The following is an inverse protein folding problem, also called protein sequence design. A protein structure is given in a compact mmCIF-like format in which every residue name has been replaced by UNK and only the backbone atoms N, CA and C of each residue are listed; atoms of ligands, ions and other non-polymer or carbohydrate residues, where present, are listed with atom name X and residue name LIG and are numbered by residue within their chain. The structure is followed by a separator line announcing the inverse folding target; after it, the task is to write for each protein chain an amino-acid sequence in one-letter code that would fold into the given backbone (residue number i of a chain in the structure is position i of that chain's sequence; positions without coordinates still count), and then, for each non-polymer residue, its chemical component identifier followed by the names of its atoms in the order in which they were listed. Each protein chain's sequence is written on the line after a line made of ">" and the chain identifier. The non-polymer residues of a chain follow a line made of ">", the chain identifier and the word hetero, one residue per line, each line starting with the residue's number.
data_IF_001502673776
#
_entry.id   IF_001502673776
#
_cell.length_a   1.000
_cell.length_b   1.000
_cell.length_c   1.000
_cell.angle_alpha   90.00
_cell.angle_beta   90.00
_cell.angle_gamma   90.00
#
_symmetry.space_group_name_H-M   'P 1'
#
loop_
_entity.id
_entity.type
_entity.pdbx_description
1 polymer ?
#
# COMPACT_ATOMS: atom_id res chain seq x y z
N UNK A 1 19.03 15.18 16.14
CA UNK A 1 18.65 16.50 15.11
C UNK A 1 17.30 17.02 15.21
N UNK A 2 16.82 18.12 15.34
CA UNK A 2 16.17 18.87 15.38
C UNK A 2 14.93 18.96 14.04
N UNK A 3 13.97 18.59 13.66
CA UNK A 3 12.82 18.95 12.69
C UNK A 3 12.13 20.31 13.26
N UNK A 4 12.48 21.19 12.88
CA UNK A 4 12.14 22.38 13.30
C UNK A 4 10.56 22.95 13.12
N UNK A 5 9.99 22.28 11.95
CA UNK A 5 8.90 22.82 11.79
C UNK A 5 8.19 21.81 10.51
N UNK A 6 7.21 21.25 10.92
CA UNK A 6 6.63 20.33 9.78
C UNK A 6 5.25 20.77 9.07
N UNK A 7 5.56 20.14 7.94
CA UNK A 7 4.60 20.98 6.82
C UNK A 7 4.32 22.66 6.81
N UNK A 8 5.03 23.77 7.27
CA UNK A 8 4.68 25.04 7.14
C UNK A 8 3.90 25.07 5.31
N UNK A 9 2.46 25.45 5.28
CA UNK A 9 1.41 25.66 4.60
C UNK A 9 0.56 26.69 4.73
N UNK A 10 0.83 27.87 4.43
CA UNK A 10 0.78 29.31 4.96
C UNK A 10 1.16 29.92 3.73
N UNK A 11 0.07 31.11 2.98
CA UNK A 11 0.12 32.44 1.83
C UNK A 11 0.30 33.35 3.18
N UNK A 12 1.60 33.72 2.78
CA UNK A 12 1.95 35.29 3.63
C UNK A 12 1.74 36.73 2.63
N UNK A 13 2.41 36.28 1.04
CA UNK A 13 2.30 37.74 0.15
C UNK A 13 0.31 37.68 -0.16
N UNK A 14 -0.19 36.26 -0.47
CA UNK A 14 -1.47 36.64 -1.12
C UNK A 14 -2.25 35.66 -0.27
N UNK A 15 -2.76 35.71 0.92
CA UNK A 15 -3.45 34.68 1.66
C UNK A 15 -4.83 34.09 1.25
N UNK A 16 -5.06 35.00 0.34
CA UNK A 16 -6.77 34.40 -0.20
C UNK A 16 -6.89 33.61 -1.42
N UNK A 17 -5.71 33.64 -1.95
CA UNK A 17 -5.23 33.33 -3.63
C UNK A 17 -4.19 32.41 -3.51
N UNK A 18 -3.27 31.97 -2.45
CA UNK A 18 -2.53 31.00 -2.36
C UNK A 18 -2.25 30.41 -1.14
N UNK A 19 -3.56 30.40 -0.23
CA UNK A 19 -3.68 30.50 1.35
C UNK A 19 -2.35 29.18 1.76
N UNK A 20 -2.43 28.05 0.68
CA UNK A 20 -1.51 27.23 1.07
C UNK A 20 0.35 27.22 0.98
N UNK A 21 0.45 28.49 0.47
CA UNK A 21 1.95 28.61 0.42
C UNK A 21 2.68 27.97 -1.39
N UNK A 22 1.77 27.98 -2.04
CA UNK A 22 2.55 27.28 -3.06
C UNK A 22 2.80 27.44 -3.88
N UNK A 23 2.79 29.29 -4.40
CA UNK A 23 3.06 30.10 -5.29
C UNK A 23 3.95 31.04 -4.68
N UNK A 24 4.19 31.13 -3.53
CA UNK A 24 4.74 31.97 -2.26
C UNK A 24 5.97 31.97 -2.97
N UNK A 25 6.78 33.26 -3.22
CA UNK A 25 8.00 33.32 -3.35
C UNK A 25 8.83 33.85 -2.88
N UNK A 26 8.94 34.24 -1.82
CA UNK A 26 9.52 35.12 -0.71
C UNK A 26 9.73 34.16 0.73
N UNK A 27 8.62 33.65 1.04
CA UNK A 27 8.51 33.27 2.13
C UNK A 27 9.41 33.93 3.78
N UNK A 28 9.49 35.44 3.26
CA UNK A 28 10.34 35.80 4.31
C UNK A 28 10.01 35.71 5.72
N UNK A 29 8.71 35.56 6.14
CA UNK A 29 8.25 35.18 7.16
C UNK A 29 8.21 33.66 8.01
N UNK A 30 8.76 32.73 7.02
CA UNK A 30 9.18 31.37 7.62
C UNK A 30 10.71 31.30 7.84
N UNK A 31 11.17 31.90 6.24
CA UNK A 31 12.58 32.57 6.89
C UNK A 31 13.01 32.60 7.98
N UNK A 32 12.51 33.56 8.48
CA UNK A 32 12.78 34.17 9.86
C UNK A 32 12.59 33.34 11.25
N UNK A 33 11.30 32.96 11.20
CA UNK A 33 11.11 31.87 12.26
C UNK A 33 12.02 30.52 12.02
N UNK A 34 12.62 29.96 11.23
CA UNK A 34 13.16 28.94 11.30
C UNK A 34 15.20 29.79 11.52
N UNK A 35 15.06 30.64 11.44
CA UNK A 35 16.45 31.47 11.58
C UNK A 35 16.73 31.68 13.03
N UNK A 36 15.53 32.04 13.52
CA UNK A 36 15.37 32.72 14.95
C UNK A 36 15.84 30.94 15.99
N UNK A 37 14.78 30.31 15.50
CA UNK A 37 14.54 28.60 15.86
C UNK A 37 16.10 28.01 16.08
N UNK A 38 16.61 28.35 14.72
CA UNK A 38 18.13 27.29 14.64
C UNK A 38 19.01 28.73 15.60
N UNK A 39 19.03 30.25 15.87
CA UNK A 39 19.81 30.29 17.09
C UNK A 39 19.81 30.08 18.26
N UNK A 40 18.42 30.21 18.53
CA UNK A 40 18.00 29.51 19.80
C UNK A 40 18.66 27.79 20.51
N UNK A 41 18.72 27.19 19.18
CA UNK A 41 19.06 25.90 19.16
C UNK A 41 20.47 25.97 20.04
N UNK A 42 20.91 26.63 18.69
CA UNK A 42 22.35 26.73 18.94
C UNK A 42 23.24 27.52 20.26
N UNK A 43 22.56 27.75 20.67
CA UNK A 43 22.68 28.92 21.89
C UNK A 43 23.18 27.49 23.22
N UNK A 44 22.18 26.42 22.58
CA UNK A 44 22.49 25.36 23.94
C UNK A 44 23.18 23.86 23.21
N UNK A 45 23.02 23.98 21.91
CA UNK A 45 23.87 22.74 20.98
C UNK A 45 24.28 23.09 19.46
N UNK A 46 25.71 23.05 19.65
CA UNK A 46 26.53 23.26 18.39
C UNK A 46 26.57 22.19 17.23
N UNK A 47 26.16 20.90 17.41
CA UNK A 47 26.47 19.80 17.30
C UNK A 47 25.27 18.80 16.01
N UNK A 48 23.90 19.19 16.93
CA UNK A 48 23.14 18.04 15.83
C UNK A 48 22.49 18.80 14.71
N UNK A 49 22.45 17.94 13.84
CA UNK A 49 21.78 18.69 12.48
C UNK A 49 20.28 19.18 12.98
N UNK A 50 20.15 20.44 12.00
CA UNK A 50 18.90 20.92 12.35
C UNK A 50 18.10 20.90 10.79
N UNK A 51 17.35 20.32 10.66
CA UNK A 51 16.21 19.45 9.35
C UNK A 51 14.47 20.73 9.56
N UNK A 52 14.98 21.60 8.25
CA UNK A 52 14.15 22.20 8.09
C UNK A 52 13.33 22.29 6.87
N UNK A 53 11.99 22.49 6.69
CA UNK A 53 11.40 22.03 4.92
C UNK A 53 10.74 23.47 4.75
N UNK A 54 10.17 23.14 3.45
CA UNK A 54 9.44 24.28 2.50
C UNK A 54 8.15 24.70 2.98
N UNK A 55 7.57 25.58 2.62
CA UNK A 55 6.05 26.11 2.53
C UNK A 55 5.08 25.10 1.59
N UNK A 56 3.94 25.27 1.59
CA UNK A 56 3.22 24.29 0.41
C UNK A 56 3.58 23.12 0.80
N UNK A 57 3.60 22.64 2.41
CA UNK A 57 3.63 21.04 2.78
C UNK A 57 4.60 20.80 2.25
N UNK A 58 6.15 21.51 3.02
CA UNK A 58 7.28 20.89 3.48
C UNK A 58 7.91 20.77 1.46
N UNK A 59 7.27 21.44 0.63
CA UNK A 59 7.56 21.71 -0.70
C UNK A 59 8.16 22.64 -1.70
N UNK A 60 8.07 23.90 -0.79
CA UNK A 60 8.19 25.08 -1.53
C UNK A 60 9.36 25.83 -0.85
N UNK A 61 10.82 26.06 -1.44
CA UNK A 61 11.67 26.51 -0.77
C UNK A 61 11.83 28.01 -1.08
N UNK A 62 11.36 28.74 -2.40
CA UNK A 62 11.62 29.97 -2.45
C UNK A 62 11.64 31.05 -1.73
N UNK A 63 12.72 31.64 -1.48
CA UNK A 63 13.35 32.53 -1.13
C UNK A 63 13.62 31.72 0.76
N UNK A 64 13.47 31.10 0.53
CA UNK A 64 14.18 30.13 1.92
C UNK A 64 15.45 30.02 2.15
N UNK A 65 16.09 29.44 0.77
CA UNK A 65 17.27 29.29 0.41
C UNK A 65 17.76 30.56 0.23
N UNK A 66 19.40 31.05 0.80
CA UNK A 66 20.80 30.29 1.13
C UNK A 66 20.54 29.25 2.35
N UNK A 67 21.39 28.65 2.83
CA UNK A 67 21.48 28.32 4.25
C UNK A 67 21.62 29.60 4.80
N UNK A 68 21.61 29.42 6.20
CA UNK A 68 21.87 29.77 7.12
C UNK A 68 22.77 29.13 8.60
N UNK A 69 22.97 27.53 8.48
CA UNK A 69 23.89 27.23 9.43
C UNK A 69 24.25 26.00 8.53
N UNK A 70 25.73 25.65 9.05
CA UNK A 70 26.25 24.74 8.50
C UNK A 70 26.14 23.36 8.45
N UNK A 71 24.88 23.19 9.20
CA UNK A 71 24.30 21.97 9.49
C UNK A 71 23.18 20.89 9.72
N UNK A 72 22.72 21.84 8.64
CA UNK A 72 21.55 21.50 8.35
C UNK A 72 21.20 20.94 7.08
N UNK A 73 19.46 20.37 7.01
CA UNK A 73 19.47 18.72 5.83
C UNK A 73 17.61 19.46 5.45
N UNK A 74 17.73 19.38 4.20
CA UNK A 74 16.17 19.67 3.81
C UNK A 74 15.36 18.70 3.64
N UNK A 75 14.60 18.36 4.72
CA UNK A 75 13.22 17.40 4.40
C UNK A 75 12.12 17.93 3.45
N UNK A 76 11.42 16.93 2.69
CA UNK A 76 10.47 17.49 1.92
C UNK A 76 9.19 16.03 2.09
N UNK A 77 7.89 16.31 1.68
CA UNK A 77 6.58 15.46 1.67
C UNK A 77 6.78 15.15 0.07
N UNK A 78 6.61 13.51 0.23
CA UNK A 78 5.29 12.87 -1.04
C UNK A 78 4.23 11.87 -0.63
N UNK A 79 3.27 12.50 -1.56
CA UNK A 79 2.47 11.36 -1.92
C UNK A 79 1.55 11.43 -3.22
N UNK A 80 0.95 10.25 -3.17
CA UNK A 80 0.23 10.29 -4.21
C UNK A 80 0.71 10.89 -5.64
N UNK A 81 1.77 10.95 -5.92
CA UNK A 81 2.20 11.27 -7.10
C UNK A 81 3.33 10.44 -8.40
N UNK A 82 3.53 10.39 -9.35
CA UNK A 82 4.24 9.64 -9.93
C UNK A 82 5.74 9.24 -9.39
N UNK A 83 6.08 8.09 -9.38
CA UNK A 83 7.69 7.49 -8.55
C UNK A 83 8.81 7.54 -9.67
N UNK A 84 8.70 8.75 -10.47
CA UNK A 84 9.80 8.65 -11.48
C UNK A 84 10.92 9.66 -10.94
N UNK A 85 12.13 9.94 -11.94
CA UNK A 85 13.05 11.00 -11.68
C UNK A 85 12.54 12.49 -11.44
N UNK A 86 12.38 12.77 -12.58
CA UNK A 86 10.99 14.11 -12.86
C UNK A 86 10.90 14.82 -11.01
N UNK A 87 10.33 13.85 -10.52
CA UNK A 87 9.45 14.18 -9.80
C UNK A 87 10.61 13.96 -8.06
N UNK A 88 11.68 13.90 -8.30
CA UNK A 88 12.88 14.21 -7.37
C UNK A 88 13.81 15.26 -7.81
N UNK A 89 13.79 15.78 -9.17
CA UNK A 89 14.89 16.57 -10.05
C UNK A 89 14.87 17.94 -9.05
N UNK A 90 13.70 18.58 -8.65
CA UNK A 90 13.78 19.89 -7.81
C UNK A 90 14.68 19.66 -6.58
N UNK A 91 14.30 18.44 -5.22
CA UNK A 91 15.64 18.38 -4.37
C UNK A 91 16.85 18.27 -4.74
N UNK A 92 17.32 17.41 -5.86
CA UNK A 92 18.52 17.18 -6.28
C UNK A 92 18.81 17.94 -6.61
N UNK A 93 18.08 18.97 -7.71
CA UNK A 93 19.05 20.25 -7.95
C UNK A 93 18.98 21.31 -6.98
N UNK A 94 18.09 21.52 -5.48
CA UNK A 94 18.44 22.13 -4.49
C UNK A 94 19.61 21.71 -3.65
N UNK A 95 19.99 20.12 -3.54
CA UNK A 95 21.14 19.68 -3.16
C UNK A 95 22.19 20.13 -3.95
N UNK A 96 22.36 19.75 -4.80
CA UNK A 96 23.70 20.28 -5.60
C UNK A 96 23.74 21.75 -5.79
N UNK A 97 23.05 22.81 -5.54
CA UNK A 97 22.93 23.95 -5.78
C UNK A 97 23.36 24.58 -4.42
N UNK A 98 23.18 24.06 -3.70
CA UNK A 98 23.43 24.41 -1.69
C UNK A 98 24.20 23.77 -1.15
N UNK A 99 24.87 22.38 -1.63
CA UNK A 99 25.80 21.19 -0.73
C UNK A 99 25.12 21.11 0.31
N UNK A 100 23.61 20.79 0.45
CA UNK A 100 22.69 20.79 1.62
C UNK A 100 22.12 18.77 1.33
N UNK A 101 22.59 17.93 2.26
CA UNK A 101 21.84 16.62 1.84
C UNK A 101 20.01 17.16 2.36
N UNK A 102 19.46 16.15 1.79
CA UNK A 102 17.94 15.91 1.39
C UNK A 102 17.45 14.62 2.08
N UNK A 103 16.36 14.89 2.63
CA UNK A 103 15.82 13.69 3.33
C UNK A 103 14.19 13.62 2.83
N UNK A 104 13.60 12.52 2.68
CA UNK A 104 12.01 12.53 2.50
C UNK A 104 11.91 12.28 3.54
N UNK A 105 11.36 13.50 4.22
CA UNK A 105 10.51 13.18 5.72
C UNK A 105 9.16 12.41 6.13
N UNK A 106 8.61 12.58 5.18
CA UNK A 106 7.42 12.21 5.34
C UNK A 106 6.85 11.64 4.09
N UNK A 107 6.36 10.26 3.40
CA UNK A 107 5.68 9.48 3.08
C UNK A 107 4.92 8.41 2.80
N UNK A 108 3.53 8.26 2.29
CA UNK A 108 3.51 6.71 2.30
C UNK A 108 1.70 6.99 2.06
N UNK A 109 0.83 5.97 2.69
CA UNK A 109 -0.79 6.68 2.80
C UNK A 109 -0.87 6.00 1.08
N UNK A 110 -0.01 4.49 0.22
CA UNK A 110 -0.54 4.32 -0.59
C UNK A 110 -0.76 2.90 -0.77
N UNK A 111 -0.33 2.50 -1.99
CA UNK A 111 -0.25 0.61 -2.27
C UNK A 111 1.23 0.40 -1.97
N UNK A 112 1.61 -0.97 -1.71
CA UNK A 112 2.87 -1.29 -1.96
C UNK A 112 3.71 -1.74 -3.09
N UNK A 113 2.67 -1.58 -3.76
CA UNK A 113 3.62 -0.90 -5.51
C UNK A 113 4.31 0.36 -5.25
N UNK A 114 3.01 1.41 -5.02
CA UNK A 114 3.93 2.64 -4.89
C UNK A 114 5.09 2.71 -3.58
N UNK A 115 4.86 2.29 -2.58
CA UNK A 115 5.73 2.06 -1.87
C UNK A 115 7.15 1.51 -2.31
N UNK A 116 7.03 0.61 -2.92
CA UNK A 116 8.26 -0.01 -3.23
C UNK A 116 9.02 0.85 -4.19
N UNK A 117 8.08 1.34 -5.81
CA UNK A 117 8.82 2.12 -6.58
C UNK A 117 9.17 3.70 -6.16
N UNK A 118 8.85 4.42 -4.57
CA UNK A 118 8.96 5.33 -4.07
C UNK A 118 10.49 5.28 -3.70
N UNK A 119 10.48 4.28 -2.56
CA UNK A 119 11.80 3.51 -1.96
C UNK A 119 12.68 3.48 -3.00
N UNK A 120 12.55 2.38 -4.31
CA UNK A 120 13.41 2.48 -5.47
C UNK A 120 14.17 3.35 -5.64
N UNK A 121 13.26 4.64 -5.84
CA UNK A 121 13.56 5.81 -6.73
C UNK A 121 14.59 7.25 -5.50
N UNK A 122 14.36 6.62 -4.71
CA UNK A 122 14.97 8.21 -3.31
C UNK A 122 16.23 6.98 -3.36
N UNK A 123 16.40 5.61 -2.68
CA UNK A 123 17.66 5.08 -2.53
C UNK A 123 18.72 5.11 -3.91
N UNK A 124 18.15 4.80 -5.16
CA UNK A 124 18.71 5.32 -6.37
C UNK A 124 19.80 7.13 -6.22
N UNK A 125 18.59 7.86 -5.54
CA UNK A 125 18.82 9.50 -5.46
C UNK A 125 20.22 9.53 -4.69
N UNK A 126 19.93 8.80 -3.87
CA UNK A 126 21.12 8.92 -2.31
C UNK A 126 20.23 9.71 -1.72
N UNK A 127 18.91 9.01 -0.96
CA UNK A 127 17.56 10.34 -0.38
C UNK A 127 17.26 9.28 0.63
N UNK A 128 17.76 9.08 1.83
CA UNK A 128 17.09 8.52 2.34
C UNK A 128 15.45 9.34 3.18
N UNK A 129 14.97 8.12 3.74
CA UNK A 129 13.40 8.15 3.87
C UNK A 129 13.02 8.22 5.29
N UNK A 130 11.93 8.32 5.28
CA UNK A 130 10.91 8.18 6.60
C UNK A 130 9.49 8.18 6.35
N UNK A 131 8.96 7.16 6.75
CA UNK A 131 7.85 6.23 6.57
C UNK A 131 6.40 7.11 7.31
N UNK A 132 5.37 7.49 6.46
CA UNK A 132 3.98 7.63 7.76
C UNK A 132 3.04 6.45 7.19
N UNK A 133 2.56 5.63 8.03
CA UNK A 133 2.37 5.64 9.25
C UNK A 133 3.24 4.54 9.66
N UNK A 134 3.70 4.24 10.73
CA UNK A 134 4.35 2.68 11.46
C UNK A 134 2.97 2.25 11.60
N UNK A 135 2.41 3.06 12.36
CA UNK A 135 0.86 2.17 12.97
C UNK A 135 0.46 3.04 13.15
N UNK A 136 -1.27 2.51 12.59
CA UNK A 136 -2.50 3.30 12.35
C UNK A 136 -3.76 2.26 12.67
N UNK A 137 -5.09 3.19 12.42
CA UNK A 137 -6.42 2.19 12.01
C UNK A 137 -6.20 1.81 10.24
N UNK A 138 -6.44 0.62 10.30
CA UNK A 138 -6.19 0.84 8.73
C UNK A 138 -4.91 -0.56 7.90
N UNK A 139 -4.77 -0.75 7.32
CA UNK A 139 -3.88 -1.70 6.51
C UNK A 139 -2.50 -1.56 5.64
N UNK A 140 -3.05 0.21 5.15
CA UNK A 140 -1.86 0.29 4.08
C UNK A 140 -0.40 0.46 5.22
N UNK A 141 -0.58 -0.18 6.47
CA UNK A 141 0.96 0.76 7.22
C UNK A 141 1.41 -1.11 7.59
N UNK A 142 2.81 -1.24 8.21
CA UNK A 142 3.38 -2.09 9.27
C UNK A 142 2.87 -2.68 10.35
N UNK A 143 1.94 -1.99 10.99
CA UNK A 143 1.04 -2.48 11.99
C UNK A 143 -0.29 -1.54 12.38
N UNK A 144 -1.00 -2.69 12.06
CA UNK A 144 -2.69 -1.81 12.19
C UNK A 144 -3.44 -2.20 13.27
N UNK A 145 -3.58 -0.81 13.80
CA UNK A 145 -4.67 -0.99 15.44
C UNK A 145 -6.06 -1.72 14.81
N UNK A 146 -6.45 -2.47 16.06
CA UNK A 146 -7.96 -3.13 15.40
C UNK A 146 -8.53 -2.22 16.17
N UNK A 147 -9.56 -1.82 14.94
CA UNK A 147 -10.98 -0.95 15.76
C UNK A 147 -11.83 -1.85 16.29
N UNK A 148 -13.02 -1.20 17.23
CA UNK A 148 -13.56 -1.70 18.06
C UNK A 148 -15.29 -1.69 17.87
N UNK A 149 -16.11 -2.11 18.08
CA UNK A 149 -17.72 -2.10 17.66
C UNK A 149 -17.75 -0.61 18.28
N UNK A 150 -17.58 0.17 19.73
CA UNK A 150 -18.01 1.30 19.74
C UNK A 150 -17.87 2.21 19.26
N UNK A 151 -16.15 2.02 18.99
CA UNK A 151 -15.48 3.15 18.27
C UNK A 151 -15.54 3.17 16.80
N UNK A 152 -16.05 2.41 16.31
CA UNK A 152 -16.94 1.78 14.73
C UNK A 152 -18.40 3.21 14.65
N UNK A 153 -19.31 3.12 16.20
CA UNK A 153 -20.62 3.81 16.10
C UNK A 153 -19.98 5.20 16.02
N UNK A 154 -19.03 5.65 17.05
CA UNK A 154 -18.40 7.01 17.00
C UNK A 154 -18.12 7.37 15.49
N UNK A 155 -17.46 6.51 14.73
CA UNK A 155 -17.05 6.94 13.08
C UNK A 155 -18.07 7.50 12.29
N UNK A 156 -19.16 6.25 12.69
CA UNK A 156 -21.00 6.73 11.96
C UNK A 156 -21.19 7.44 12.60
N UNK A 157 -21.18 8.19 13.45
CA UNK A 157 -21.76 9.69 14.11
C UNK A 157 -21.00 10.33 13.63
N UNK A 158 -20.12 10.67 13.37
CA UNK A 158 -19.08 11.33 13.19
C UNK A 158 -19.52 11.99 11.15
N UNK A 159 -19.56 11.03 10.50
CA UNK A 159 -19.39 10.50 9.56
C UNK A 159 -21.33 11.07 9.00
N UNK A 160 -21.86 11.48 10.01
CA UNK A 160 -23.50 11.58 9.83
C UNK A 160 -23.98 9.97 9.30
N UNK A 161 -23.70 9.43 9.05
CA UNK A 161 -24.19 7.66 9.08
C UNK A 161 -24.62 6.86 10.00
N UNK A 162 -24.86 7.73 11.17
CA UNK A 162 -25.17 7.17 12.65
C UNK A 162 -26.03 7.60 13.74
N UNK A 163 -26.41 7.47 14.48
CA UNK A 163 -27.09 7.52 15.86
C UNK A 163 -25.98 8.36 16.21
N UNK A 164 -26.19 9.19 17.47
CA UNK A 164 -25.43 9.31 18.55
C UNK A 164 -25.16 9.01 19.38
N UNK A 165 -24.11 7.74 19.77
CA UNK A 165 -23.85 7.13 20.78
C UNK A 165 -23.96 7.39 22.02
N UNK A 166 -24.63 6.48 22.94
CA UNK A 166 -24.20 6.82 24.41
C UNK A 166 -23.05 7.36 24.91
N UNK A 167 -22.78 7.97 25.88
CA UNK A 167 -21.24 8.52 26.55
C UNK A 167 -20.70 7.29 26.93
N UNK A 168 -20.83 6.43 27.49
CA UNK A 168 -20.58 5.48 27.82
C UNK A 168 -19.92 4.63 27.15
N UNK A 169 -20.52 4.16 25.64
CA UNK A 169 -20.29 3.46 24.67
C UNK A 169 -19.02 4.15 23.82
N UNK A 170 -19.09 5.69 24.09
CA UNK A 170 -17.88 6.42 23.07
C UNK A 170 -16.55 6.08 24.25
N UNK A 171 -16.90 6.28 25.32
CA UNK A 171 -15.88 5.44 26.49
C UNK A 171 -15.36 4.53 26.91
N UNK A 172 -16.25 3.70 26.85
CA UNK A 172 -15.57 1.68 26.30
C UNK A 172 -14.81 1.34 24.97
N UNK A 173 -15.52 2.48 24.20
CA UNK A 173 -14.58 1.98 22.66
C UNK A 173 -13.55 3.06 22.88
N UNK A 174 -13.12 4.19 23.20
CA UNK A 174 -12.13 5.23 23.10
C UNK A 174 -11.08 4.57 24.13
N UNK A 175 -11.44 3.41 25.40
CA UNK A 175 -11.00 2.94 26.60
C UNK A 175 -10.38 1.22 25.83
N UNK A 176 -11.00 1.14 25.30
CA UNK A 176 -10.87 -0.42 24.16
C UNK A 176 -9.38 0.03 23.17
N UNK A 177 -9.66 0.97 22.33
CA UNK A 177 -8.58 1.65 21.80
C UNK A 177 -7.70 1.74 21.45
N UNK A 178 -7.84 2.68 23.23
CA UNK A 178 -6.17 3.12 23.51
C UNK A 178 -5.67 1.34 24.28
N UNK A 179 -6.39 0.33 24.47
CA UNK A 179 -5.37 -0.61 24.47
C UNK A 179 -5.01 -2.00 23.16
N UNK A 180 -5.88 -1.18 22.31
CA UNK A 180 -6.01 -1.98 20.40
C UNK A 180 -4.12 -1.25 20.36
N UNK A 181 -3.94 0.09 20.49
CA UNK A 181 -2.56 0.98 20.01
C UNK A 181 -1.33 0.38 20.73
N UNK A 182 -1.39 -0.37 21.83
CA UNK A 182 -0.15 -1.59 22.18
C UNK A 182 0.21 -2.35 20.64
N UNK A 183 1.75 -2.04 20.76
CA UNK A 183 2.73 -2.36 19.91
C UNK A 183 2.20 -4.48 19.70
N UNK A 184 1.90 -5.18 20.88
CA UNK A 184 1.49 -6.14 21.34
C UNK A 184 0.41 -6.79 20.55
N UNK A 185 -0.91 -5.84 20.57
CA UNK A 185 -1.69 -6.00 19.90
C UNK A 185 -2.14 -5.51 18.73
N UNK A 186 -1.60 -5.02 18.07
CA UNK A 186 -1.73 -5.04 16.50
C UNK A 186 -1.24 -5.43 15.41
N UNK A 187 -1.68 -5.80 14.49
CA UNK A 187 -1.82 -6.65 13.65
C UNK A 187 -1.09 -6.20 12.19
N UNK A 188 0.26 -7.36 12.43
CA UNK A 188 1.51 -7.21 11.39
C UNK A 188 1.02 -7.45 10.00
N UNK A 189 1.48 -6.40 9.02
CA UNK A 189 1.63 -6.55 8.21
C UNK A 189 2.45 -6.82 6.94
N UNK A 190 3.22 -8.20 6.98
CA UNK A 190 4.12 -9.08 6.49
C UNK A 190 4.33 -8.56 4.84
N UNK A 191 3.47 -8.30 4.27
CA UNK A 191 3.27 -7.48 3.06
C UNK A 191 3.80 -6.07 2.61
N UNK A 192 3.13 -5.19 3.33
CA UNK A 192 4.03 -3.95 3.66
C UNK A 192 5.51 -3.81 3.66
N UNK A 193 5.76 -4.55 5.22
CA UNK A 193 7.11 -4.96 5.29
C UNK A 193 8.36 -5.40 4.30
N UNK A 194 7.50 -6.46 3.70
CA UNK A 194 8.26 -7.08 2.46
C UNK A 194 8.36 -6.47 1.51
N UNK A 195 7.38 -4.99 1.14
CA UNK A 195 7.23 -4.01 0.05
C UNK A 195 8.05 -2.99 0.57
N UNK A 196 8.18 -2.77 1.62
CA UNK A 196 9.60 -1.90 1.49
C UNK A 196 10.87 -1.99 1.95
N UNK A 197 10.88 -3.83 2.28
CA UNK A 197 12.56 -4.11 2.93
C UNK A 197 13.34 -4.80 1.52
N UNK A 198 12.18 -5.60 0.62
CA UNK A 198 13.01 -6.83 0.27
C UNK A 198 12.61 -6.34 -1.52
N UNK A 199 11.34 -5.99 -1.73
CA UNK A 199 11.08 -5.75 -3.31
C UNK A 199 11.85 -4.06 -3.75
N UNK A 200 11.95 -3.65 -3.11
CA UNK A 200 13.00 -2.40 -3.68
C UNK A 200 14.18 -3.16 -4.42
N UNK A 201 14.79 -4.27 -3.87
CA UNK A 201 16.08 -4.64 -4.43
C UNK A 201 16.15 -5.80 -5.24
N UNK A 202 14.75 -6.63 -5.06
CA UNK A 202 14.44 -7.94 -5.73
C UNK A 202 13.02 -8.38 -6.46
N UNK A 203 12.96 -8.97 -7.39
CA UNK A 203 11.89 -9.27 -8.44
C UNK A 203 11.69 -10.81 -8.03
N UNK A 204 12.70 -11.26 -7.00
CA UNK A 204 12.13 -12.51 -6.18
C UNK A 204 10.35 -12.42 -5.73
N UNK A 205 10.16 -13.85 -5.41
CA UNK A 205 8.93 -13.78 -4.98
C UNK A 205 9.05 -14.70 -3.68
N UNK A 206 8.06 -14.73 -2.83
CA UNK A 206 7.69 -15.80 -1.55
C UNK A 206 6.45 -16.37 -1.43
N UNK A 207 6.05 -17.46 -1.07
CA UNK A 207 5.00 -17.62 -0.74
C UNK A 207 4.41 -16.85 0.37
N UNK A 208 3.20 -15.97 0.20
CA UNK A 208 2.65 -15.66 1.57
C UNK A 208 1.97 -16.45 2.69
N UNK A 209 1.44 -17.33 2.58
CA UNK A 209 1.71 -18.84 3.29
C UNK A 209 2.43 -20.05 2.65
N UNK A 210 2.42 -20.98 3.66
CA UNK A 210 3.14 -22.16 3.25
C UNK A 210 2.82 -23.51 2.53
N UNK A 211 1.37 -22.81 2.04
CA UNK A 211 0.71 -23.72 0.97
C UNK A 211 0.88 -25.11 0.97
N UNK A 212 0.60 -25.93 1.81
CA UNK A 212 1.47 -27.52 1.78
C UNK A 212 -0.17 -28.13 1.05
N UNK A 213 0.16 -28.62 0.10
CA UNK A 213 -0.53 -29.38 -0.67
C UNK A 213 -1.02 -30.77 -0.14
N UNK A 214 -1.95 -31.49 0.14
CA UNK A 214 -2.34 -32.62 0.39
C UNK A 214 -3.91 -33.03 0.10
N UNK A 215 -4.11 -34.36 0.86
CA UNK A 215 -5.62 -34.84 0.12
C UNK A 215 -6.56 -34.22 -0.09
N UNK A 216 -6.87 -32.61 0.38
CA UNK A 216 -8.05 -32.33 0.56
C UNK A 216 -6.73 -30.93 1.40
N UNK A 217 -6.88 -29.51 0.30
CA UNK A 217 -6.17 -28.33 0.25
C UNK A 217 -7.24 -27.51 -0.08
N UNK A 218 -7.07 -26.45 0.62
CA UNK A 218 -7.72 -24.84 0.19
C UNK A 218 -6.59 -23.79 0.37
N UNK A 219 -6.34 -23.41 -0.95
CA UNK A 219 -5.94 -22.53 -0.57
C UNK A 219 -6.63 -20.84 -0.91
N UNK A 220 -6.79 -19.71 -0.28
CA UNK A 220 -7.47 -19.07 -0.57
C UNK A 220 -6.64 -18.06 -1.49
N UNK A 221 -7.50 -17.40 -2.66
CA UNK A 221 -7.76 -16.72 -3.64
C UNK A 221 -6.76 -15.52 -3.22
N UNK A 222 -7.05 -14.73 -1.76
CA UNK A 222 -6.43 -13.46 -1.31
C UNK A 222 -4.53 -13.96 -1.13
N UNK A 223 -4.33 -15.35 -0.96
CA UNK A 223 -2.68 -15.86 -0.28
C UNK A 223 -2.19 -15.90 -1.19
N UNK A 224 -2.30 -15.23 -2.48
CA UNK A 224 -0.92 -15.17 -3.79
C UNK A 224 0.35 -14.40 -3.17
N UNK A 225 1.00 -14.86 -3.63
CA UNK A 225 2.64 -14.67 -3.48
C UNK A 225 2.94 -13.33 -3.00
N UNK A 226 3.93 -13.06 -2.07
CA UNK A 226 4.59 -11.81 -1.74
C UNK A 226 5.50 -11.54 -3.10
N UNK A 227 5.50 -9.89 -3.64
CA UNK A 227 6.26 -9.88 -4.64
C UNK A 227 5.76 -8.83 -5.53
N UNK A 228 6.76 -7.86 -6.08
CA UNK A 228 6.11 -6.83 -7.03
C UNK A 228 5.33 -6.99 -7.97
N UNK A 229 4.27 -6.10 -8.74
CA UNK A 229 3.50 -5.90 -9.48
C UNK A 229 4.61 -6.53 -11.02
N UNK A 230 3.89 -8.00 -11.99
CA UNK A 230 4.76 -8.40 -12.46
C UNK A 230 5.79 -9.55 -12.42
N UNK A 231 5.47 -10.08 -10.80
CA UNK A 231 6.46 -11.03 -10.75
C UNK A 231 5.41 -12.08 -9.68
N UNK A 232 4.99 -11.36 -8.65
CA UNK A 232 3.68 -12.25 -7.89
C UNK A 232 2.15 -12.19 -8.32
N UNK A 233 2.08 -11.37 -8.79
CA UNK A 233 0.45 -10.71 -9.50
C UNK A 233 0.95 -10.37 -10.48
N UNK A 234 -0.65 -9.71 -11.52
CA UNK A 234 -0.07 -8.45 -11.79
C UNK A 234 -1.58 -7.94 -12.03
N UNK A 235 -2.01 -6.59 -11.77
CA UNK A 235 -2.84 -6.16 -11.94
C UNK A 235 -3.13 -4.75 -12.35
N UNK A 236 -4.00 -4.54 -13.02
CA UNK A 236 -4.12 -3.33 -14.11
C UNK A 236 -4.32 -1.71 -12.99
N UNK A 237 -4.68 -1.74 -11.90
CA UNK A 237 -4.75 -0.76 -11.00
C UNK A 237 -4.10 -0.66 -9.57
N UNK A 238 -2.86 -0.91 -9.66
CA UNK A 238 -1.68 -0.41 -8.82
C UNK A 238 -1.90 0.07 -7.51
N UNK A 239 -1.94 1.51 -7.52
CA UNK A 239 -1.48 2.54 -6.49
C UNK A 239 -2.30 3.90 -7.46
N UNK A 240 -2.48 4.63 -5.79
CA UNK A 240 -2.86 6.15 -6.44
C UNK A 240 -1.56 7.10 -7.03
N UNK A 241 -2.12 8.02 -7.59
CA UNK A 241 -1.73 9.05 -8.67
C UNK A 241 -2.36 9.75 -8.51
N UNK A 242 -3.03 10.20 -8.10
CA UNK A 242 -4.00 11.33 -8.20
C UNK A 242 -3.74 13.09 -8.57
N UNK A 243 -2.72 12.88 -7.86
CA UNK A 243 -1.76 14.47 -7.54
C UNK A 243 -0.74 14.54 -9.31
N UNK A 244 -0.89 13.54 -9.33
CA UNK A 244 -0.24 13.17 -11.35
C UNK A 244 -0.91 13.68 -12.00
N UNK A 245 -2.28 12.85 -12.15
CA UNK A 245 -2.70 12.57 -13.08
C UNK A 245 -4.65 12.95 -12.80
N UNK A 246 -4.91 13.44 -11.38
CA UNK A 246 -5.97 14.22 -11.08
C UNK A 246 -7.25 12.79 -11.46
N UNK A 247 -7.05 12.10 -11.35
CA UNK A 247 -7.88 10.89 -11.54
C UNK A 247 -7.51 9.58 -9.69
N UNK A 248 -8.30 9.52 -9.59
CA UNK A 248 -8.42 8.34 -8.28
C UNK A 248 -7.92 7.02 -8.66
N UNK A 249 -6.87 6.22 -8.23
CA UNK A 249 -7.08 4.82 -8.68
C UNK A 249 -6.43 4.34 -7.61
N UNK A 250 -7.13 3.44 -6.74
CA UNK A 250 -6.92 3.13 -5.28
C UNK A 250 -5.92 2.17 -5.38
N UNK A 251 -5.41 1.42 -6.37
CA UNK A 251 -4.75 -0.22 -6.28
C UNK A 251 -6.19 -0.78 -6.07
N UNK A 252 -6.21 -1.67 -4.77
CA UNK A 252 -7.42 -2.35 -4.07
C UNK A 252 -7.96 -1.65 -3.75
N UNK A 253 -9.45 -1.81 -4.78
CA UNK A 253 -10.64 -0.93 -4.38
C UNK A 253 -10.99 -1.52 -3.54
N UNK A 254 -11.31 -2.54 -2.77
CA UNK A 254 -11.94 -3.58 -1.45
C UNK A 254 -11.08 -2.92 0.05
N UNK A 255 -10.06 -2.29 -0.21
CA UNK A 255 -8.95 -1.27 0.74
C UNK A 255 -8.73 -2.23 1.95
N UNK A 256 -8.55 -3.79 1.98
CA UNK A 256 -8.55 -4.73 2.95
C UNK A 256 -7.79 -5.66 2.54
N UNK A 257 -6.96 -6.60 3.63
CA UNK A 257 -6.61 -7.49 3.55
C UNK A 257 -5.15 -7.46 2.90
N UNK A 258 -4.60 -7.21 2.00
CA UNK A 258 -3.08 -6.63 1.74
C UNK A 258 -3.33 -4.82 0.92
N UNK A 259 -1.82 -4.67 0.81
CA UNK A 259 -1.90 -3.15 0.13
C UNK A 259 -1.20 -3.59 -0.73
N UNK A 260 -1.28 -4.47 -1.50
CA UNK A 260 -0.98 -4.60 -2.44
C UNK A 260 -1.78 -4.28 -4.42
N UNK A 261 -2.07 -4.43 -5.78
CA UNK A 261 -2.82 -3.65 -5.85
C UNK A 261 -3.54 -4.94 -6.54
N UNK A 262 -3.85 -6.08 -6.08
CA UNK A 262 -4.93 -6.66 -6.20
C UNK A 262 -6.36 -6.53 -5.10
N UNK A 263 -7.17 -6.45 -6.34
CA UNK A 263 -8.77 -6.16 -6.02
C UNK A 263 -9.41 -7.11 -4.55
N UNK A 264 -9.38 -6.75 -3.70
CA UNK A 264 -10.36 -7.53 -3.05
C UNK A 264 -11.14 -7.47 -1.42
N UNK A 265 -12.27 -7.98 -1.84
CA UNK A 265 -13.50 -8.00 -1.22
C UNK A 265 -13.59 -8.79 0.19
N UNK A 266 -14.25 -7.94 0.84
CA UNK A 266 -14.95 -8.65 2.40
C UNK A 266 -16.23 -9.83 1.74
N UNK A 267 -15.94 -11.28 2.03
CA UNK A 267 -17.19 -12.28 1.53
C UNK A 267 -18.51 -12.02 2.08
N UNK A 268 -18.59 -11.35 3.55
CA UNK A 268 -19.36 -11.32 4.32
C UNK A 268 -19.42 -10.21 5.20
N UNK A 269 -20.22 -9.51 5.82
CA UNK A 269 -20.15 -8.34 6.71
C UNK A 269 -19.72 -9.11 8.52
N UNK A 270 -18.59 -8.67 8.84
CA UNK A 270 -18.46 -9.23 10.42
C UNK A 270 -17.65 -10.85 10.37
N UNK A 271 -17.32 -11.09 8.71
CA UNK A 271 -16.78 -12.11 8.68
C UNK A 271 -15.17 -12.15 8.71
N UNK A 272 -14.34 -12.75 8.89
CA UNK A 272 -12.60 -12.88 8.39
C UNK A 272 -12.50 -13.71 6.84
N UNK A 273 -13.18 -13.48 5.86
CA UNK A 273 -13.16 -13.94 5.18
C UNK A 273 -13.21 -13.37 3.71
N UNK A 274 -12.19 -13.22 2.68
CA UNK A 274 -12.22 -12.12 1.76
C UNK A 274 -11.73 -13.23 0.07
N UNK A 275 -12.29 -12.41 -0.56
CA UNK A 275 -12.17 -12.83 -2.41
C UNK A 275 -11.53 -11.95 -3.05
N UNK A 276 -10.75 -12.27 -3.85
CA UNK A 276 -10.70 -10.85 -5.34
C UNK A 276 -11.59 -11.20 -5.52
N UNK A 277 -12.09 -9.61 -6.08
CA UNK A 277 -13.15 -9.13 -6.99
C UNK A 277 -12.29 -8.53 -8.23
N UNK A 278 -13.33 -8.39 -9.36
CA UNK A 278 -12.50 -8.05 -10.47
C UNK A 278 -11.30 -8.25 -10.82
N UNK A 279 -11.47 -9.29 -11.19
CA UNK A 279 -10.18 -10.18 -11.66
C UNK A 279 -10.49 -9.65 -13.57
N UNK A 280 -9.62 -9.16 -14.00
CA UNK A 280 -9.99 -8.33 -14.93
C UNK A 280 -8.99 -9.30 -16.23
N UNK A 281 -9.56 -9.29 -17.75
CA UNK A 281 -8.50 -9.88 -18.12
C UNK A 281 -7.02 -8.79 -18.35
N UNK A 282 -6.51 -10.05 -18.54
CA UNK A 282 -4.74 -9.70 -18.27
C UNK A 282 -3.86 -9.81 -17.22
N UNK A 283 -4.79 -10.30 -16.25
CA UNK A 283 -3.98 -10.17 -14.81
C UNK A 283 -4.11 -11.53 -14.53
N UNK A 284 -3.23 -11.53 -13.36
CA UNK A 284 -2.75 -12.88 -13.04
C UNK A 284 -2.48 -12.90 -11.65
N UNK A 285 -2.42 -14.23 -10.87
CA UNK A 285 -1.98 -14.61 -9.66
C UNK A 285 -1.37 -15.98 -9.85
N UNK A 286 -0.28 -15.76 -8.62
CA UNK A 286 0.55 -17.02 -8.30
C UNK A 286 0.29 -16.92 -7.19
N UNK A 287 0.59 -18.56 -7.33
CA UNK A 287 0.77 -19.43 -5.40
C UNK A 287 1.96 -19.86 -5.62
N UNK A 288 3.08 -20.12 -4.74
CA UNK A 288 4.18 -20.85 -4.32
C UNK A 288 3.12 -22.00 -3.52
N UNK A 289 3.65 -23.28 -4.08
CA UNK A 289 2.94 -24.48 -3.72
C UNK A 289 3.53 -25.49 -3.18
N UNK A 290 3.76 -25.98 -2.12
CA UNK A 290 4.45 -27.27 -1.56
C UNK A 290 3.36 -28.33 -1.63
N UNK A 291 3.97 -29.47 -2.68
CA UNK A 291 3.00 -30.62 -2.98
C UNK A 291 3.85 -31.91 -2.25
N UNK A 292 2.93 -32.27 -1.17
CA UNK A 292 3.89 -33.91 -0.47
C UNK A 292 3.87 -34.81 -1.14
N UNK A 293 3.22 -34.77 -1.73
CA UNK A 293 3.09 -36.10 -2.80
C UNK A 293 2.28 -35.96 -4.25
N UNK A 294 3.55 -36.65 -5.00
CA UNK A 294 3.35 -36.67 -6.21
C UNK A 294 1.57 -37.13 -7.14
N UNK A 295 1.23 -36.43 -8.08
CA UNK A 295 0.10 -37.54 -7.99
C UNK A 295 -0.41 -36.55 -9.26
N UNK A 296 -2.08 -37.31 -9.88
CA UNK A 296 -2.73 -35.97 -10.56
C UNK A 296 -4.07 -35.71 -9.78
N UNK A 297 -4.06 -34.13 -9.71
CA UNK A 297 -5.02 -33.69 -8.44
C UNK A 297 -6.11 -32.89 -9.09
N UNK A 298 -6.96 -33.30 -8.77
CA UNK A 298 -8.53 -32.27 -9.65
C UNK A 298 -8.75 -31.24 -8.13
N UNK A 299 -8.50 -30.24 -9.54
CA UNK A 299 -8.54 -28.54 -8.77
C UNK A 299 -9.69 -28.09 -8.72
N UNK A 300 -10.06 -27.59 -8.07
CA UNK A 300 -11.42 -26.79 -8.07
C UNK A 300 -10.96 -25.51 -8.03
N UNK A 301 -11.68 -24.60 -8.59
CA UNK A 301 -11.93 -22.89 -8.82
C UNK A 301 -13.48 -22.76 -8.14
N UNK A 302 -12.97 -21.81 -7.12
CA UNK A 302 -14.30 -21.40 -7.04
C UNK A 302 -14.96 -19.76 -7.20
N UNK A 303 -15.48 -19.52 -7.91
CA UNK A 303 -15.30 -18.09 -8.68
C UNK A 303 -16.82 -17.68 -8.43
N UNK A 304 -17.34 -16.79 -9.18
CA UNK A 304 -18.25 -15.94 -9.50
C UNK A 304 -18.14 -15.49 -10.28
N UNK A 305 -19.35 -15.35 -11.57
CA UNK A 305 -19.06 -14.65 -12.76
C UNK A 305 -20.78 -13.82 -12.71
N UNK A 306 -21.04 -12.93 -13.27
CA UNK A 306 -22.12 -12.27 -14.13
C UNK A 306 -22.21 -12.60 -15.10
N UNK A 307 -21.32 -12.89 -16.10
CA UNK A 307 -21.02 -13.08 -17.55
C UNK A 307 -21.13 -14.44 -18.06
N UNK A 308 -21.19 -14.70 -18.97
CA UNK A 308 -20.83 -16.06 -19.87
C UNK A 308 -19.26 -16.02 -20.53
N UNK A 309 -18.84 -14.95 -20.21
CA UNK A 309 -17.54 -14.92 -21.26
C UNK A 309 -16.38 -14.86 -20.27
N UNK A 310 -16.49 -15.26 -18.94
CA UNK A 310 -15.35 -15.45 -18.49
C UNK A 310 -14.45 -16.78 -18.81
N UNK A 311 -12.87 -16.55 -18.37
CA UNK A 311 -12.47 -17.79 -18.96
C UNK A 311 -10.80 -17.24 -18.10
N UNK A 312 -10.67 -18.05 -17.74
CA UNK A 312 -8.69 -17.97 -17.14
C UNK A 312 -7.82 -19.54 -17.92
N UNK A 313 -7.00 -18.96 -17.97
CA UNK A 313 -5.82 -19.79 -18.34
C UNK A 313 -4.99 -20.23 -16.83
N UNK A 314 -4.11 -21.59 -16.73
CA UNK A 314 -3.28 -22.18 -15.96
C UNK A 314 -2.03 -22.27 -16.31
N UNK A 315 -0.93 -21.72 -15.75
CA UNK A 315 0.44 -22.33 -15.91
C UNK A 315 0.86 -23.05 -14.20
N UNK A 316 1.71 -23.63 -14.56
CA UNK A 316 3.01 -24.58 -13.68
C UNK A 316 4.06 -24.55 -13.85
N UNK A 317 4.87 -24.02 -13.03
CA UNK A 317 6.21 -23.52 -13.38
C UNK A 317 6.77 -22.88 -14.16
N UNK A 318 5.91 -22.31 -14.72
CA UNK A 318 5.79 -21.09 -15.72
C UNK A 318 5.27 -21.88 -17.23
N UNK A 319 5.23 -23.37 -17.15
CA UNK A 319 4.60 -23.81 -18.33
C UNK A 319 3.28 -23.65 -18.38
N UNK A 320 1.98 -23.40 -19.71
CA UNK A 320 0.94 -23.81 -19.70
C UNK A 320 0.35 -24.87 -19.32
N UNK A 321 -0.34 -25.24 -18.60
CA UNK A 321 -1.44 -26.33 -18.11
C UNK A 321 -2.83 -26.16 -18.85
N UNK A 322 -3.19 -25.32 -18.57
CA UNK A 322 -4.71 -25.37 -19.18
C UNK A 322 -4.95 -23.89 -19.84
N UNK A 323 -5.42 -23.86 -21.00
CA UNK A 323 -5.84 -22.83 -22.05
C UNK A 323 -7.11 -22.54 -22.26
N UNK A 324 -7.80 -21.26 -21.91
CA UNK A 324 -8.77 -20.29 -21.93
C UNK A 324 -10.21 -21.49 -21.50
N UNK A 325 -9.67 -21.81 -20.28
CA UNK A 325 -10.98 -22.28 -19.66
C UNK A 325 -11.97 -21.73 -19.45
N UNK A 326 -13.65 -22.33 -19.91
CA UNK A 326 -14.96 -21.15 -19.75
C UNK A 326 -15.10 -20.78 -18.53
N UNK A 327 -15.50 -19.87 -17.86
CA UNK A 327 -16.13 -20.08 -16.61
C UNK A 327 -17.54 -19.38 -16.72
N UNK A 328 -18.23 -20.06 -16.83
CA UNK A 328 -20.17 -20.34 -17.11
C UNK A 328 -20.56 -19.19 -16.11
N UNK A 329 -21.36 -18.18 -16.29
CA UNK A 329 -22.24 -17.59 -15.72
C UNK A 329 -22.89 -18.09 -14.06
N UNK A 330 -22.93 -17.87 -12.94
CA UNK A 330 -22.79 -18.30 -11.80
C UNK A 330 -24.23 -17.72 -11.14
N UNK A 331 -25.05 -17.08 -11.77
CA UNK A 331 -26.26 -16.28 -11.22
C UNK A 331 -25.72 -14.96 -10.39
N UNK A 332 -24.42 -14.42 -10.89
CA UNK A 332 -24.32 -13.18 -10.16
C UNK A 332 -23.21 -13.33 -9.58
N UNK A 333 -22.55 -12.10 -9.11
CA UNK A 333 -21.25 -12.00 -8.19
C UNK A 333 -21.37 -12.23 -6.68
N UNK A 334 -22.13 -12.62 -5.73
CA UNK A 334 -22.26 -13.18 -4.85
C UNK A 334 -22.79 -14.29 -4.70
N UNK A 335 -23.06 -15.19 -5.86
CA UNK A 335 -22.97 -16.80 -5.48
C UNK A 335 -22.00 -17.60 -6.63
N UNK A 336 -21.08 -17.85 -5.30
CA UNK A 336 -19.62 -18.91 -5.73
C UNK A 336 -19.87 -20.16 -6.30
N UNK A 337 -19.35 -20.79 -7.09
CA UNK A 337 -19.56 -21.85 -7.79
C UNK A 337 -18.22 -22.40 -8.05
N UNK A 338 -18.26 -23.67 -7.58
CA UNK A 338 -16.74 -24.49 -8.47
C UNK A 338 -16.52 -25.11 -9.58
N UNK A 339 -15.86 -24.84 -10.90
CA UNK A 339 -15.37 -25.29 -11.41
C UNK A 339 -14.40 -26.04 -11.49
N UNK A 340 -14.38 -27.50 -11.79
CA UNK A 340 -13.65 -28.69 -11.65
C UNK A 340 -12.39 -28.71 -12.84
N UNK A 341 -11.31 -28.42 -12.54
CA UNK A 341 -9.98 -28.89 -13.56
C UNK A 341 -9.63 -30.00 -13.42
N UNK A 342 -9.55 -30.58 -14.83
CA UNK A 342 -9.21 -32.38 -14.63
C UNK A 342 -7.77 -32.32 -14.86
N UNK A 343 -6.89 -33.51 -14.43
CA UNK A 343 -6.21 -33.84 -15.29
C UNK A 343 -4.97 -32.97 -14.77
N UNK A 344 -4.74 -32.36 -13.41
CA UNK A 344 -3.70 -31.45 -13.36
C UNK A 344 -2.61 -32.20 -12.73
N UNK A 345 -1.43 -32.79 -12.97
CA UNK A 345 -0.50 -33.32 -12.66
C UNK A 345 0.21 -32.53 -11.74
N UNK A 346 0.59 -33.21 -10.85
CA UNK A 346 1.67 -32.43 -9.77
C UNK A 346 2.95 -33.24 -9.31
N UNK A 347 4.17 -32.42 -9.16
CA UNK A 347 5.30 -33.28 -9.00
C UNK A 347 5.33 -32.73 -7.66
N UNK A 348 5.82 -33.87 -6.50
CA UNK A 348 6.36 -33.59 -5.27
C UNK A 348 7.51 -32.57 -5.18
N UNK A 349 7.17 -31.50 -3.87
CA UNK A 349 7.78 -30.61 -3.62
C UNK A 349 7.35 -28.93 -4.42
N UNK A 350 8.44 -28.10 -3.74
CA UNK A 350 7.44 -26.69 -4.46
C UNK A 350 7.45 -26.57 -5.66
N UNK A 351 6.88 -25.54 -6.36
CA UNK A 351 5.74 -25.71 -7.61
C UNK A 351 5.12 -24.56 -7.84
N UNK A 352 5.49 -23.43 -8.47
CA UNK A 352 4.52 -22.21 -9.37
C UNK A 352 3.36 -22.52 -9.90
N UNK A 353 1.76 -22.07 -8.94
CA UNK A 353 0.88 -22.19 -9.68
C UNK A 353 0.10 -21.06 -9.82
N UNK A 354 -0.12 -20.27 -11.13
CA UNK A 354 -0.63 -19.35 -11.76
C UNK A 354 -2.01 -19.61 -12.19
N UNK A 355 -2.58 -18.80 -12.41
CA UNK A 355 -4.04 -18.11 -12.78
C UNK A 355 -3.97 -16.91 -13.51
N UNK A 356 -4.30 -16.72 -14.64
CA UNK A 356 -4.46 -15.56 -15.61
C UNK A 356 -6.09 -15.35 -15.90
N UNK A 357 -6.60 -14.20 -15.57
CA UNK A 357 -8.00 -13.96 -16.13
C UNK A 357 -7.84 -13.78 -17.30
N UNK A 358 -8.74 -13.82 -18.48
CA UNK A 358 -8.66 -13.83 -19.99
C UNK A 358 -10.38 -13.49 -20.90
N UNK A 359 -10.99 -13.58 -20.03
CA UNK A 359 -12.49 -13.06 -20.22
C UNK A 359 -12.76 -12.08 -19.44
N UNK A 360 -14.09 -12.05 -19.30
CA UNK A 360 -15.06 -10.81 -18.50
C UNK A 360 -14.55 -11.27 -16.81
N UNK A 361 -14.18 -10.09 -16.56
CA UNK A 361 -14.49 -9.78 -15.09
C UNK A 361 -15.14 -11.11 -13.67
N UNK A 362 -14.54 -11.63 -13.24
CA UNK A 362 -14.98 -12.66 -12.30
C UNK A 362 -14.50 -12.16 -10.85
N UNK A 363 -15.15 -12.65 -9.46
CA UNK A 363 -14.72 -12.85 -8.43
C UNK A 363 -14.32 -13.90 -8.34
N UNK A 364 -13.16 -14.52 -7.20
CA UNK A 364 -12.12 -15.44 -7.14
C UNK A 364 -12.21 -15.95 -5.65
N UNK A 365 -12.59 -16.94 -5.09
CA UNK A 365 -12.19 -17.04 -3.84
C UNK A 365 -11.56 -17.92 -3.40
N UNK A 366 -11.34 -19.29 -3.76
CA UNK A 366 -10.05 -20.40 -3.42
C UNK A 366 -10.06 -21.01 -4.57
N UNK A 367 -8.53 -21.76 -4.39
CA UNK A 367 -8.29 -23.00 -5.17
C UNK A 367 -8.70 -24.57 -4.16
N UNK A 368 -9.10 -25.37 -4.90
CA UNK A 368 -9.27 -26.52 -3.80
C UNK A 368 -8.57 -27.58 -4.79
N UNK A 369 -7.66 -28.31 -4.13
CA UNK A 369 -6.73 -29.54 -4.63
C UNK A 369 -7.45 -30.50 -3.68
N UNK A 370 -7.38 -31.68 -4.66
CA UNK A 370 -8.01 -33.42 -4.40
C UNK A 370 -7.16 -34.18 -4.97
N UNK A 371 -6.61 -34.93 -4.32
CA UNK A 371 -5.57 -36.03 -4.72
C UNK A 371 -6.87 -37.17 -4.62
#
# INVERSE_FOLDING_TARGET
>A
AYDIINEPNWGFDDPAGDKNGTKEKRNIPLKKLMVEITKAIREVDKKHIVIIEGNGWGNNYNGVLPPWDDNMVLSFHKYWSFNDQGSAENMIKMREQYNIPVWLGETGENSNVWFTEAIRLFEKNNIGWAWWPLKKLGFNNPMEVKSNRHYDQVLKFIGRNGDKPAADSVYAGLKELAESIKLENTLIHKDVIDAMMRQPFTAETKPFKANKINKNTILQAVDYDLGINGAAYFDLDTADYHVSTGKNTPGNRGRMYRNDGVDISRSAPGKDSYHVTNFEKGEWLQYTIDVVKAGNYKVYLNFSSADSEGAVSISLNGKDLQNAVKLPNTEGLTQFKELQLENIKLSAGPQKFRIFSNGSSINFSYIRFVE
#
